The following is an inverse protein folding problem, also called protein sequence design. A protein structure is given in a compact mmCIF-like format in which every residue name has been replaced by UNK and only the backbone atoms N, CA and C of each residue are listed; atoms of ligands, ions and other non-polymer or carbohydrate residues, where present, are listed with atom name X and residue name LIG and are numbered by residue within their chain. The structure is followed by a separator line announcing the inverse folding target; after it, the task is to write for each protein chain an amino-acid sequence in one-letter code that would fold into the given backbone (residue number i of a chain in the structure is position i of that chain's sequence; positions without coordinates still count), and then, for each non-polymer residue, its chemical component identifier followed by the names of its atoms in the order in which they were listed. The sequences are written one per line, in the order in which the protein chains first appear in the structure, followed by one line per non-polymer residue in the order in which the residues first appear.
data_IF_646666888229
#
_entry.id   IF_646666888229
#
_cell.length_a   1.000
_cell.length_b   1.000
_cell.length_c   1.000
_cell.angle_alpha   90.00
_cell.angle_beta   90.00
_cell.angle_gamma   90.00
#
_symmetry.space_group_name_H-M   'P 1'
#
loop_
_entity.id
_entity.type
_entity.pdbx_description
1 polymer ?
#
# COMPACT_ATOMS: atom_id res chain seq x y z
N UNK A 1 40.04 16.31 -2.22
CA UNK A 1 40.00 16.92 -4.37
C UNK A 1 38.91 15.97 -4.93
N UNK A 2 37.68 16.46 -5.22
CA UNK A 2 37.16 15.38 -6.04
C UNK A 2 37.47 15.19 -7.08
N UNK A 3 37.81 13.84 -7.56
CA UNK A 3 38.30 13.54 -9.04
C UNK A 3 36.88 13.58 -9.72
N UNK A 4 36.26 14.13 -10.35
CA UNK A 4 35.39 13.26 -11.32
C UNK A 4 35.69 12.93 -12.53
N UNK A 5 34.70 11.33 -12.30
CA UNK A 5 34.58 10.64 -12.99
C UNK A 5 34.08 10.70 -14.37
N UNK A 6 34.63 10.36 -15.45
CA UNK A 6 34.22 10.83 -16.83
C UNK A 6 32.98 10.19 -17.09
N UNK A 7 31.69 10.95 -16.36
CA UNK A 7 30.35 10.39 -16.75
C UNK A 7 29.90 9.48 -18.12
N UNK A 8 30.49 8.74 -18.81
CA UNK A 8 29.04 8.22 -19.59
C UNK A 8 28.01 7.90 -18.72
N UNK A 9 26.73 8.13 -19.33
CA UNK A 9 25.40 8.20 -18.53
C UNK A 9 24.92 6.66 -18.66
N UNK A 10 25.25 5.66 -17.41
CA UNK A 10 25.01 4.67 -17.52
C UNK A 10 23.51 3.87 -18.59
N UNK A 11 23.38 3.18 -19.51
CA UNK A 11 22.50 2.50 -20.34
C UNK A 11 21.68 2.09 -19.36
N UNK A 12 20.17 2.16 -19.44
CA UNK A 12 19.24 0.79 -18.85
C UNK A 12 19.64 -0.56 -19.05
N UNK A 13 20.19 -0.68 -20.14
CA UNK A 13 20.36 -2.03 -20.71
C UNK A 13 22.00 -2.38 -20.02
N UNK A 14 22.89 -1.93 -19.52
CA UNK A 14 23.52 -2.30 -18.23
C UNK A 14 23.53 -2.48 -16.78
N UNK A 15 22.20 -1.24 -16.57
CA UNK A 15 21.47 -1.40 -14.92
C UNK A 15 21.30 -3.32 -15.08
N UNK A 16 21.92 -3.67 -13.53
CA UNK A 16 21.27 -5.17 -13.52
C UNK A 16 20.38 -4.88 -12.23
N UNK A 17 19.48 -5.45 -12.56
CA UNK A 17 18.09 -5.54 -11.35
C UNK A 17 18.34 -6.65 -11.02
N UNK A 18 19.33 -7.22 -9.72
CA UNK A 18 19.04 -8.50 -9.19
C UNK A 18 17.71 -8.48 -8.72
N UNK A 19 16.81 -10.06 -9.00
CA UNK A 19 15.78 -10.25 -8.33
C UNK A 19 15.63 -10.73 -7.07
N UNK A 20 15.28 -9.94 -6.09
CA UNK A 20 15.35 -10.99 -5.21
C UNK A 20 14.27 -11.42 -4.91
N UNK A 21 14.28 -13.10 -4.68
CA UNK A 21 13.73 -14.23 -5.09
C UNK A 21 11.80 -13.81 -3.78
N UNK A 22 12.10 -13.16 -2.40
CA UNK A 22 11.44 -12.53 -1.32
C UNK A 22 11.50 -11.41 -1.14
N UNK A 23 10.37 -10.59 -0.33
CA UNK A 23 10.19 -9.60 0.04
C UNK A 23 10.94 -9.79 1.57
N UNK A 24 11.77 -8.61 1.71
CA UNK A 24 12.32 -9.07 3.10
C UNK A 24 10.74 -8.45 4.47
N UNK A 25 11.18 -9.79 5.29
CA UNK A 25 9.77 -9.65 6.37
C UNK A 25 10.30 -8.00 7.49
N UNK A 26 11.88 -8.09 7.09
CA UNK A 26 11.79 -6.67 8.36
C UNK A 26 11.54 -5.18 7.79
N UNK A 27 10.90 -5.17 6.45
CA UNK A 27 10.50 -4.10 5.75
C UNK A 27 9.60 -3.06 6.37
N UNK A 28 9.34 -2.14 6.39
CA UNK A 28 8.37 -1.22 7.54
C UNK A 28 6.96 -1.25 7.02
N UNK A 29 6.82 -1.44 5.85
CA UNK A 29 5.48 -2.11 5.13
C UNK A 29 4.92 -3.80 4.92
N UNK A 30 5.91 -4.11 5.17
CA UNK A 30 5.69 -5.63 5.41
C UNK A 30 4.87 -5.92 6.76
N UNK A 31 6.03 -5.06 7.77
CA UNK A 31 5.64 -5.68 8.75
C UNK A 31 4.19 -4.49 9.66
N UNK A 32 4.03 -3.33 8.55
CA UNK A 32 3.25 -2.65 8.91
C UNK A 32 1.53 -3.34 7.63
N UNK A 33 1.39 -4.32 7.23
CA UNK A 33 0.25 -4.86 6.36
C UNK A 33 0.48 -6.03 7.64
N UNK A 34 0.66 -6.74 8.00
CA UNK A 34 0.83 -8.18 9.59
C UNK A 34 0.19 -6.89 10.36
N UNK A 35 0.46 -5.92 10.58
CA UNK A 35 -0.69 -5.52 12.15
C UNK A 35 -1.65 -5.06 11.48
N UNK A 36 -2.21 -4.93 10.42
CA UNK A 36 -3.50 -4.05 9.99
C UNK A 36 -4.78 -5.23 9.75
N UNK A 37 -5.68 -5.39 10.18
CA UNK A 37 -6.41 -6.61 10.60
C UNK A 37 -7.82 -6.29 9.49
N UNK A 38 -7.22 -6.42 8.09
CA UNK A 38 -7.43 -6.14 6.98
C UNK A 38 -8.93 -7.10 6.79
N UNK A 39 -8.86 -8.47 6.80
CA UNK A 39 -10.30 -8.93 6.90
C UNK A 39 -12.13 -8.85 7.93
N UNK A 40 -10.98 -8.08 8.76
CA UNK A 40 -12.13 -7.86 9.88
C UNK A 40 -13.03 -6.43 9.18
N UNK A 41 -12.21 -5.60 8.32
CA UNK A 41 -12.79 -4.68 7.73
C UNK A 41 -13.48 -4.26 6.50
N UNK A 42 -13.31 -6.07 5.80
CA UNK A 42 -13.70 -6.17 4.13
C UNK A 42 -14.84 -6.21 4.00
N UNK A 43 -16.04 -6.46 5.24
CA UNK A 43 -17.02 -7.10 5.59
C UNK A 43 -17.69 -5.46 5.35
N UNK A 44 -17.48 -4.63 6.17
CA UNK A 44 -18.11 -3.27 6.75
C UNK A 44 -17.80 -2.38 5.60
N UNK A 45 -16.38 -2.49 4.65
CA UNK A 45 -16.38 -1.74 3.24
C UNK A 45 -17.08 -2.09 2.32
N UNK A 46 -17.34 -3.43 2.14
CA UNK A 46 -18.34 -4.30 1.23
C UNK A 46 -19.80 -3.95 1.26
N UNK A 47 -20.30 -3.51 2.59
CA UNK A 47 -21.46 -2.94 2.46
C UNK A 47 -21.68 -1.95 1.84
N UNK A 48 -21.07 -1.06 1.31
CA UNK A 48 -20.83 0.13 0.75
C UNK A 48 -21.08 0.16 -1.12
N UNK A 49 -21.40 -1.00 -0.66
CA UNK A 49 -21.44 -1.39 -2.34
C UNK A 49 -22.91 -2.19 -2.89
N UNK A 50 -23.35 -1.85 -3.68
CA UNK A 50 -24.45 -2.45 -4.34
C UNK A 50 -24.06 -3.98 -5.28
N UNK A 51 -24.45 -4.92 -5.12
CA UNK A 51 -24.26 -6.43 -5.41
C UNK A 51 -24.28 -6.38 -6.92
N UNK A 52 -24.67 -5.87 -7.33
CA UNK A 52 -25.61 -5.97 -8.73
C UNK A 52 -25.09 -5.31 -10.38
N UNK A 53 -24.54 -4.28 -9.90
CA UNK A 53 -24.65 -3.16 -10.72
C UNK A 53 -23.06 -2.78 -10.54
N UNK A 54 -22.09 -3.03 -11.63
CA UNK A 54 -21.19 -1.95 -12.08
C UNK A 54 -19.84 -2.99 -12.22
N UNK A 55 -18.56 -2.26 -12.49
CA UNK A 55 -17.14 -2.27 -12.43
C UNK A 55 -17.35 -2.86 -11.25
N UNK A 56 -16.38 -3.94 -10.96
CA UNK A 56 -16.00 -4.59 -9.49
C UNK A 56 -15.12 -3.64 -8.90
N UNK A 57 -15.22 -3.16 -7.55
CA UNK A 57 -14.83 -2.85 -6.35
C UNK A 57 -13.24 -2.64 -5.92
N UNK A 58 -12.27 -2.06 -5.82
CA UNK A 58 -11.31 -2.88 -5.27
C UNK A 58 -11.31 -3.30 -4.03
N UNK A 59 -10.85 -4.19 -3.82
CA UNK A 59 -10.38 -4.55 -2.22
C UNK A 59 -10.41 -3.37 -1.20
N UNK A 60 -10.69 -3.76 -0.01
CA UNK A 60 -10.45 -2.58 1.35
C UNK A 60 -8.99 -2.73 1.25
N UNK A 61 -8.43 -3.55 1.24
CA UNK A 61 -7.27 -3.32 1.73
C UNK A 61 -6.53 -2.68 0.57
N UNK A 62 -6.93 -2.62 -0.73
CA UNK A 62 -6.04 -1.84 -1.89
C UNK A 62 -6.40 -0.12 -1.88
N UNK A 63 -8.06 -0.04 -0.92
CA UNK A 63 -8.18 1.64 -0.87
C UNK A 63 -7.67 1.67 0.56
N UNK A 64 -7.68 1.39 1.69
CA UNK A 64 -6.89 1.80 2.86
C UNK A 64 -5.61 1.56 2.31
N UNK A 65 -5.04 0.54 1.60
CA UNK A 65 -3.60 0.36 1.59
C UNK A 65 -3.00 1.89 1.24
N UNK A 66 -3.73 2.08 -0.37
CA UNK A 66 -3.32 3.12 -1.13
C UNK A 66 -3.67 4.72 -0.02
N UNK A 67 -4.80 5.17 0.76
CA UNK A 67 -4.54 6.06 1.56
C UNK A 67 -3.72 6.18 2.70
N UNK A 68 -3.39 5.20 2.93
CA UNK A 68 -1.68 4.89 4.44
C UNK A 68 -0.69 5.49 3.55
N UNK A 69 -0.65 4.89 2.35
CA UNK A 69 0.64 5.27 1.45
C UNK A 69 0.68 6.59 1.47
N UNK A 70 -0.08 7.34 0.93
CA UNK A 70 -0.48 8.67 0.58
C UNK A 70 -0.13 9.73 1.71
N UNK A 71 -0.69 9.17 2.66
CA UNK A 71 -0.29 10.12 4.06
C UNK A 71 0.53 9.81 4.60
N UNK A 72 1.28 8.93 4.82
CA UNK A 72 3.07 8.16 5.44
C UNK A 72 3.74 8.77 4.35
N UNK A 73 4.19 9.15 3.28
CA UNK A 73 4.74 9.37 2.54
C UNK A 73 4.54 11.49 2.17
N UNK A 74 3.22 11.59 2.34
CA UNK A 74 3.03 13.22 2.07
C UNK A 74 2.81 13.53 0.57
N UNK A 75 2.45 12.63 -0.15
CA UNK A 75 2.57 12.80 -1.62
C UNK A 75 1.61 12.81 -2.09
N UNK A 76 1.39 13.57 -3.48
CA UNK A 76 0.22 13.50 -4.28
C UNK A 76 -0.86 12.42 -4.52
N UNK A 77 -1.56 12.11 -5.09
CA UNK A 77 -2.60 10.76 -5.54
C UNK A 77 -2.12 10.24 -6.56
N UNK A 78 -1.24 11.26 -7.50
CA UNK A 78 -0.92 10.75 -8.74
C UNK A 78 0.12 10.23 -8.59
N UNK A 79 1.43 10.68 -7.60
CA UNK A 79 2.39 10.67 -7.11
C UNK A 79 2.04 9.10 -6.18
N UNK A 80 1.14 8.84 -5.71
CA UNK A 80 0.57 7.70 -4.80
C UNK A 80 0.86 6.29 -5.56
N UNK A 81 0.37 6.41 -7.31
CA UNK A 81 0.01 5.74 -7.59
C UNK A 81 1.51 5.38 -8.91
N UNK A 82 1.96 6.32 -9.08
CA UNK A 82 3.55 5.86 -9.50
C UNK A 82 3.83 4.94 -9.01
N UNK A 83 4.07 5.67 -7.45
CA UNK A 83 5.05 5.24 -6.31
C UNK A 83 4.71 3.29 -5.94
N UNK A 84 3.46 3.36 -5.82
CA UNK A 84 2.74 2.06 -5.68
C UNK A 84 3.28 1.25 -7.11
N UNK A 85 3.27 1.35 -8.43
CA UNK A 85 3.87 0.81 -9.31
C UNK A 85 5.23 0.72 -9.22
N UNK A 86 6.06 1.64 -9.11
CA UNK A 86 7.48 1.09 -9.23
C UNK A 86 7.83 0.77 -8.06
N UNK A 87 7.37 -0.04 -6.78
CA UNK A 87 7.86 -0.69 -6.08
C UNK A 87 6.68 -1.62 -5.43
N UNK A 88 7.92 -3.06 -5.41
CA UNK A 88 7.21 -4.44 -5.01
C UNK A 88 6.56 -4.46 -3.81
N UNK A 89 7.28 -4.10 -2.65
CA UNK A 89 6.39 -3.25 -1.02
C UNK A 89 5.43 -2.68 -0.81
N UNK A 90 5.49 -1.74 -1.53
CA UNK A 90 3.71 -1.05 -1.79
C UNK A 90 2.75 -2.00 -2.32
N UNK A 91 2.88 -2.50 -3.75
CA UNK A 91 2.39 -3.18 -4.40
C UNK A 91 1.89 -4.41 -3.36
N UNK A 92 2.73 -5.22 -2.85
CA UNK A 92 2.06 -6.25 -1.85
C UNK A 92 1.40 -5.66 -0.31
N UNK A 93 1.85 -4.17 0.25
CA UNK A 93 1.12 -3.56 1.33
C UNK A 93 -0.24 -3.47 0.98
N UNK A 94 -0.66 -3.12 -0.60
CA UNK A 94 -2.20 -2.80 -1.22
C UNK A 94 -2.58 -4.47 -1.33
N UNK A 95 -2.35 -5.26 -1.06
CA UNK A 95 -2.44 -6.42 -1.47
C UNK A 95 -2.19 -7.82 -2.55
N UNK A 96 -1.65 -7.17 -3.73
CA UNK A 96 -1.02 -7.49 -4.81
C UNK A 96 0.12 -8.86 -4.38
N UNK A 97 -0.57 -10.47 -5.39
CA UNK A 97 0.36 -11.34 -4.81
C UNK A 97 2.33 -11.26 -5.76
N UNK A 98 1.65 -10.54 -6.35
CA UNK A 98 2.77 -10.37 -7.98
C UNK A 98 2.82 -9.08 -7.63
N UNK A 99 4.25 -9.01 -8.67
CA UNK A 99 4.89 -7.16 -9.00
C UNK A 99 3.95 -7.22 -10.29
N UNK A 100 3.18 -5.86 -10.52
CA UNK A 100 2.80 -6.12 -11.78
C UNK A 100 3.62 -4.10 -12.51
N UNK A 101 4.33 -4.41 -13.46
CA UNK A 101 4.60 -2.72 -13.91
C UNK A 101 3.95 -1.62 -14.64
N UNK A 102 2.03 -1.99 -14.19
CA UNK A 102 1.08 -1.44 -14.54
C UNK A 102 0.57 -0.61 -12.99
N UNK A 103 -0.02 0.54 -13.59
CA UNK A 103 -0.79 1.06 -12.49
C UNK A 103 -2.08 0.52 -11.44
N UNK A 104 -1.87 0.03 -10.34
CA UNK A 104 -2.95 -0.38 -9.87
C UNK A 104 -4.38 -0.01 -9.86
N UNK A 105 -4.30 1.33 -9.60
CA UNK A 105 -5.75 1.85 -10.12
C UNK A 105 -5.42 3.24 -11.15
N UNK A 106 -6.61 4.11 -11.39
CA UNK A 106 -6.44 5.52 -11.54
C UNK A 106 -6.20 6.31 -10.27
N UNK A 107 -5.83 7.31 -10.04
CA UNK A 107 -5.44 8.48 -9.33
C UNK A 107 -6.97 8.78 -8.64
N UNK A 108 -7.97 9.35 -9.50
CA UNK A 108 -9.26 9.77 -9.15
C UNK A 108 -9.87 8.72 -8.53
N UNK A 109 -9.64 7.26 -8.17
CA UNK A 109 -10.44 6.42 -7.45
C UNK A 109 -10.05 7.26 -5.89
N UNK A 110 -8.49 7.41 -5.38
CA UNK A 110 -8.03 7.77 -4.42
C UNK A 110 -9.31 9.11 -3.35
N UNK A 111 -10.05 9.83 -4.38
CA UNK A 111 -10.65 10.36 -4.19
C UNK A 111 -12.29 9.83 -3.58
N UNK A 112 -12.63 8.92 -4.10
CA UNK A 112 -13.46 7.79 -3.77
C UNK A 112 -13.72 7.12 -2.62
N UNK A 113 -12.30 6.76 -2.02
CA UNK A 113 -11.40 5.97 -1.58
C UNK A 113 -12.47 6.91 -0.10
N UNK A 114 -11.39 8.14 0.30
CA UNK A 114 -11.57 9.10 0.74
C UNK A 114 -13.00 9.38 1.37
N UNK A 115 -13.86 9.00 0.16
CA UNK A 115 -15.43 9.48 0.53
C UNK A 115 -16.21 8.84 1.22
N UNK A 116 -15.53 6.79 0.91
CA UNK A 116 -15.95 5.65 1.28
C UNK A 116 -15.35 5.10 2.70
N UNK A 117 -14.45 5.58 3.05
CA UNK A 117 -13.82 5.16 4.31
C UNK A 117 -13.73 6.12 5.39
N UNK A 118 -14.96 6.37 6.00
CA UNK A 118 -14.87 7.60 6.71
C UNK A 118 -13.95 7.11 8.36
N UNK A 119 -13.77 8.67 8.67
CA UNK A 119 -12.97 8.98 9.59
C UNK A 119 -13.32 7.71 10.70
N UNK A 120 -14.67 7.71 11.09
CA UNK A 120 -14.81 6.54 12.24
C UNK A 120 -14.37 5.25 11.95
N UNK A 121 -14.19 4.80 10.50
CA UNK A 121 -14.14 3.55 10.52
C UNK A 121 -12.01 3.78 10.51
N UNK A 122 -11.10 4.44 10.14
CA UNK A 122 -9.75 4.50 10.51
C UNK A 122 -9.69 4.59 12.06
N UNK A 123 -10.24 5.41 12.51
CA UNK A 123 -10.12 5.39 14.23
C UNK A 123 -10.94 3.83 14.44
N UNK A 124 -11.45 3.12 14.28
CA UNK A 124 -11.52 1.82 14.90
C UNK A 124 -10.64 1.05 14.67
N UNK A 125 -10.01 1.22 12.97
CA UNK A 125 -8.34 0.18 12.58
C UNK A 125 -7.68 0.70 14.05
N UNK A 126 -7.36 2.05 14.16
CA UNK A 126 -6.32 2.39 15.01
C UNK A 126 -6.37 1.61 16.52
N UNK A 127 -7.98 1.56 17.20
CA UNK A 127 -7.99 1.24 18.38
C UNK A 127 -7.65 -0.26 18.39
N UNK A 128 -8.31 -1.08 17.17
CA UNK A 128 -7.71 -2.55 17.17
C UNK A 128 -6.47 -2.33 17.24
N UNK A 129 -5.75 -1.77 16.36
CA UNK A 129 -3.98 -2.03 16.22
C UNK A 129 -3.22 -2.29 17.45
N UNK A 130 -3.88 -0.84 18.19
CA UNK A 130 -3.14 -0.98 19.48
C UNK A 130 -3.43 -1.71 20.49
N UNK A 131 -4.76 -1.86 20.84
CA UNK A 131 -5.29 -3.12 21.74
C UNK A 131 -4.56 -4.47 20.74
N UNK A 132 -4.32 -4.76 20.12
CA UNK A 132 -3.72 -5.79 19.77
C UNK A 132 -1.57 -6.04 20.12
N UNK A 133 -1.21 -4.69 20.00
CA UNK A 133 0.02 -4.84 20.35
C UNK A 133 0.49 -4.79 21.73
N UNK A 134 -1.01 -3.86 22.26
CA UNK A 134 -0.65 -4.17 24.06
C UNK A 134 -0.74 -5.92 24.57
N UNK A 135 -1.89 -6.32 23.65
CA UNK A 135 -2.21 -7.50 24.31
C UNK A 135 -1.09 -8.54 24.02
N UNK A 136 -0.09 -8.36 22.71
CA UNK A 136 0.75 -8.64 22.40
C UNK A 136 2.13 -8.31 23.43
N UNK A 137 2.22 -7.18 24.20
CA UNK A 137 3.16 -6.89 24.96
C UNK A 137 2.91 -7.46 26.33
N UNK A 138 1.46 -7.86 26.71
CA UNK A 138 1.01 -8.34 27.93
C UNK A 138 1.51 -10.01 27.75
N UNK A 139 1.77 -10.83 26.71
CA UNK A 139 1.56 -12.13 26.50
C UNK A 139 3.25 -12.58 26.56
N UNK A 140 4.17 -11.26 26.17
CA UNK A 140 5.20 -11.87 26.47
C UNK A 140 6.17 -11.41 27.60
#
# INVERSE_FOLDING_TARGET
MYRKAASTPNSTEDFEFPLEEKLSIDNRWVIMASLIPWSEFEEEYAKNFAEDMGAPALSFRTALGALIIKEKLGISDRETVEQIKENPYLQYFIGRREYSKEAPFDASLLVRFRERIAASLVNQINKKMVEEALKKKRMK
#
